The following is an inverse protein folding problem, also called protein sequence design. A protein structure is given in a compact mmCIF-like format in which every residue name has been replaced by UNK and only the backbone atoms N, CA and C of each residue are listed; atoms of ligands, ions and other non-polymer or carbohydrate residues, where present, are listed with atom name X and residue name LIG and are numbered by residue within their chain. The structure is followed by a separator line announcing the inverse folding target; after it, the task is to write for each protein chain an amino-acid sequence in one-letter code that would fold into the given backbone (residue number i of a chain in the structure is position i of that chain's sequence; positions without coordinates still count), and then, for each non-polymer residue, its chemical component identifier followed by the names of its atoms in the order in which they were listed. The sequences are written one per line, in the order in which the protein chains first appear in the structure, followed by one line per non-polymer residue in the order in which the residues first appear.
data_IF_366822118721
#
_entry.id   IF_366822118721
#
_cell.length_a   1.000
_cell.length_b   1.000
_cell.length_c   1.000
_cell.angle_alpha   90.00
_cell.angle_beta   90.00
_cell.angle_gamma   90.00
#
_symmetry.space_group_name_H-M   'P 1'
#
loop_
_entity.id
_entity.type
_entity.pdbx_description
1 polymer ?
#
# COMPACT_ATOMS: atom_id res chain seq x y z
N UNK A 1 12.31 11.87 22.47
CA UNK A 1 11.14 12.11 21.90
C UNK A 1 11.00 11.43 20.71
N UNK A 2 11.43 12.18 19.64
CA UNK A 2 11.46 12.23 18.15
C UNK A 2 11.05 10.47 17.53
N UNK A 3 12.14 10.00 18.08
CA UNK A 3 11.97 8.16 17.55
C UNK A 3 10.48 7.58 17.96
N UNK A 4 10.12 7.80 18.90
CA UNK A 4 8.62 6.97 19.20
C UNK A 4 7.66 7.41 18.45
N UNK A 5 7.54 8.80 18.38
CA UNK A 5 6.86 9.61 17.04
C UNK A 5 7.14 9.33 15.58
N UNK A 6 7.71 9.03 15.45
CA UNK A 6 8.22 8.38 13.84
C UNK A 6 7.98 6.98 13.97
N UNK A 7 8.19 6.23 15.03
CA UNK A 7 7.95 5.15 15.23
C UNK A 7 6.28 4.80 15.20
N UNK A 8 5.60 5.49 15.87
CA UNK A 8 3.88 5.89 15.77
C UNK A 8 3.40 6.53 14.56
N UNK A 9 4.07 7.35 13.57
CA UNK A 9 3.44 7.76 12.63
C UNK A 9 4.02 6.57 11.42
N UNK A 10 5.02 5.86 11.07
CA UNK A 10 5.34 4.80 10.26
C UNK A 10 4.06 4.03 10.58
N UNK A 11 4.18 3.49 11.61
CA UNK A 11 3.34 2.28 12.44
C UNK A 11 1.76 2.27 11.85
N UNK A 12 1.46 4.08 12.33
CA UNK A 12 -0.05 4.00 11.42
C UNK A 12 -0.16 4.08 10.17
N UNK A 13 0.87 5.09 9.31
CA UNK A 13 0.62 4.68 8.14
C UNK A 13 0.62 3.34 7.16
N UNK A 14 1.44 2.21 8.14
CA UNK A 14 1.19 1.05 8.06
C UNK A 14 0.15 0.64 7.37
N UNK A 15 -0.08 0.46 8.88
CA UNK A 15 -1.55 -0.13 9.13
C UNK A 15 -2.80 0.50 8.05
N UNK A 16 -2.90 2.05 8.12
CA UNK A 16 -3.91 2.85 7.34
C UNK A 16 -3.98 1.99 5.81
N UNK A 17 -2.61 1.38 5.24
CA UNK A 17 -1.72 1.23 3.47
C UNK A 17 -2.79 -0.19 3.97
N UNK A 18 -3.00 -1.46 4.81
CA UNK A 18 -3.49 -2.70 4.81
C UNK A 18 -5.16 -2.29 5.08
N UNK A 19 -5.70 -1.50 5.55
CA UNK A 19 -7.16 -1.31 5.84
C UNK A 19 -7.58 -0.49 4.39
N UNK A 20 -6.41 0.55 3.91
CA UNK A 20 -7.45 0.81 2.62
C UNK A 20 -7.41 -0.20 1.22
N UNK A 21 -5.62 -0.76 1.23
CA UNK A 21 -5.98 -1.93 0.32
C UNK A 21 -6.86 -2.82 0.71
N UNK A 22 -7.21 -3.14 1.47
CA UNK A 22 -8.13 -4.36 1.89
C UNK A 22 -9.72 -3.82 1.73
N UNK A 23 -9.82 -2.35 2.03
CA UNK A 23 -11.37 -2.20 1.80
C UNK A 23 -11.25 -1.99 -0.09
N UNK A 24 -10.38 -1.41 -1.00
CA UNK A 24 -10.38 -1.38 -2.53
C UNK A 24 -10.90 -3.11 -2.66
N UNK A 25 -9.92 -4.15 -2.29
CA UNK A 25 -10.06 -5.35 -2.64
C UNK A 25 -11.35 -5.97 -2.37
N UNK A 26 -12.60 -5.15 -1.20
CA UNK A 26 -13.79 -5.61 -0.99
C UNK A 26 -14.55 -4.74 -1.98
N UNK A 27 -14.21 -3.74 -2.16
CA UNK A 27 -15.42 -2.97 -3.22
C UNK A 27 -14.88 -3.50 -4.46
N UNK A 28 -13.71 -3.87 -4.37
CA UNK A 28 -13.75 -4.40 -6.20
C UNK A 28 -13.79 -5.52 -6.38
N UNK A 29 -15.17 -5.98 -6.14
CA UNK A 29 -15.44 -7.43 -6.16
C UNK A 29 -16.70 -7.78 -7.34
N UNK A 30 -16.65 -8.37 -8.16
CA UNK A 30 -17.58 -8.22 -9.79
C UNK A 30 -18.95 -8.76 -8.99
N UNK A 31 -19.76 -9.66 -7.92
CA UNK A 31 -20.80 -10.44 -7.51
C UNK A 31 -21.43 -9.09 -7.16
N UNK A 32 -21.00 -7.70 -7.00
CA UNK A 32 -21.62 -6.69 -6.05
C UNK A 32 -21.27 -5.29 -6.76
N UNK A 33 -20.61 -5.56 -8.01
CA UNK A 33 -20.16 -3.89 -8.28
C UNK A 33 -21.30 -3.13 -9.52
N UNK A 34 -21.05 -1.90 -8.89
CA UNK A 34 -21.57 -0.60 -9.74
C UNK A 34 -21.48 0.32 -9.92
N UNK A 35 -22.18 1.09 -10.36
CA UNK A 35 -21.69 2.28 -10.80
C UNK A 35 -21.35 3.53 -9.50
N UNK A 36 -21.50 3.29 -8.54
CA UNK A 36 -21.07 4.02 -7.29
C UNK A 36 -19.91 3.55 -6.77
N UNK A 37 -19.13 2.26 -6.98
CA UNK A 37 -18.18 1.42 -6.47
C UNK A 37 -16.80 2.02 -6.83
N UNK A 38 -16.72 3.06 -8.41
CA UNK A 38 -16.21 3.52 -9.08
C UNK A 38 -15.47 4.76 -8.61
N UNK A 39 -16.11 5.34 -7.92
CA UNK A 39 -16.13 6.78 -7.64
C UNK A 39 -15.27 6.41 -6.17
N UNK A 40 -15.90 5.67 -5.31
CA UNK A 40 -15.16 5.08 -4.10
C UNK A 40 -14.00 4.54 -4.35
N UNK A 41 -13.62 3.61 -4.90
CA UNK A 41 -12.32 2.99 -5.58
C UNK A 41 -11.03 4.18 -5.95
N UNK A 42 -11.95 5.25 -6.85
CA UNK A 42 -10.72 5.94 -6.93
C UNK A 42 -10.50 6.92 -5.85
N UNK A 43 -11.22 7.27 -4.93
CA UNK A 43 -11.09 8.03 -3.43
C UNK A 43 -10.35 7.06 -2.56
N UNK A 44 -10.69 5.48 -2.65
CA UNK A 44 -9.77 4.69 -1.81
C UNK A 44 -8.02 4.82 -2.19
N UNK A 45 -8.20 4.77 -3.52
CA UNK A 45 -7.10 4.57 -4.11
C UNK A 45 -5.92 5.92 -3.77
N UNK A 46 -6.41 7.30 -3.86
CA UNK A 46 -5.59 7.95 -3.28
C UNK A 46 -5.38 8.07 -2.13
N UNK A 47 -6.33 7.83 -0.88
CA UNK A 47 -5.94 7.74 0.52
C UNK A 47 -4.61 6.51 0.91
N UNK A 48 -4.81 5.35 -0.44
CA UNK A 48 -3.66 4.36 -0.43
C UNK A 48 -2.61 5.00 -1.17
N UNK A 49 -1.79 5.87 -1.83
CA UNK A 49 -0.77 6.35 -2.48
C UNK A 49 -0.92 7.45 -1.55
N UNK A 50 -1.74 8.19 -0.50
CA UNK A 50 -1.17 9.14 0.69
C UNK A 50 -0.65 8.38 1.16
N UNK A 51 -1.09 6.88 2.04
CA UNK A 51 -0.39 6.19 3.07
C UNK A 51 0.45 5.41 2.56
N UNK A 52 1.14 5.39 1.43
CA UNK A 52 2.31 4.66 0.76
C UNK A 52 3.25 5.80 0.79
N UNK A 53 2.65 7.29 0.03
CA UNK A 53 3.77 8.11 0.83
C UNK A 53 4.13 8.48 2.02
N UNK A 54 3.14 8.04 2.86
CA UNK A 54 3.85 8.37 4.57
C UNK A 54 4.23 7.22 5.28
N UNK A 55 4.16 6.06 4.64
CA UNK A 55 4.97 5.05 5.02
C UNK A 55 6.67 4.65 4.80
N UNK A 56 6.48 5.69 3.44
CA UNK A 56 8.25 5.94 2.83
C UNK A 56 9.14 6.82 3.51
N UNK A 57 8.19 8.38 3.45
CA UNK A 57 8.58 9.14 4.13
C UNK A 57 9.02 8.59 5.72
N UNK A 58 8.30 8.37 6.74
CA UNK A 58 8.11 8.16 7.69
C UNK A 58 9.84 7.10 7.47
N UNK A 59 9.27 6.03 7.34
CA UNK A 59 10.59 4.90 7.06
C UNK A 59 12.22 5.22 6.92
N UNK A 60 11.79 6.52 5.70
CA UNK A 60 13.42 6.99 5.57
C UNK A 60 13.77 8.20 6.53
N UNK A 61 13.29 8.46 7.06
CA UNK A 61 12.97 9.52 8.07
C UNK A 61 13.83 8.83 9.62
N UNK A 62 13.09 7.54 9.62
CA UNK A 62 13.49 7.01 10.91
C UNK A 62 14.56 5.64 10.76
N UNK A 63 15.61 6.31 9.32
CA UNK A 63 16.78 5.56 9.46
C UNK A 63 18.27 6.79 9.35
N UNK A 64 17.70 8.00 8.86
CA UNK A 64 18.19 9.05 9.16
C UNK A 64 18.14 9.66 10.38
N UNK A 65 17.02 9.37 11.11
CA UNK A 65 16.85 9.90 12.30
C UNK A 65 16.28 9.14 13.70
N UNK A 66 17.19 7.91 13.39
CA UNK A 66 16.48 6.69 13.88
C UNK A 66 17.99 6.60 14.90
N UNK A 67 17.66 6.00 15.87
CA UNK A 67 18.99 5.39 17.17
C UNK A 67 20.40 4.57 17.06
N UNK A 68 20.12 4.06 16.08
CA UNK A 68 21.10 2.55 15.47
C UNK A 68 21.94 3.54 14.24
N UNK A 69 22.10 4.67 13.74
CA UNK A 69 22.21 5.80 12.67
C UNK A 69 22.62 5.01 11.49
N UNK A 70 22.79 5.93 10.35
CA UNK A 70 22.56 5.79 8.92
C UNK A 70 22.99 4.07 8.19
N UNK A 71 24.14 4.28 8.83
CA UNK A 71 25.08 3.43 8.24
C UNK A 71 24.58 2.02 8.75
N UNK A 72 24.18 1.57 10.06
CA UNK A 72 23.59 0.80 10.66
C UNK A 72 22.58 0.03 9.92
N UNK A 73 21.49 0.97 9.55
CA UNK A 73 20.23 1.01 9.29
C UNK A 73 20.93 0.07 7.01
N UNK A 74 21.09 0.95 6.50
CA UNK A 74 21.44 0.74 5.32
C UNK A 74 22.28 -0.15 4.74
N UNK A 75 23.18 -0.67 5.62
CA UNK A 75 23.76 -2.16 5.36
C UNK A 75 23.51 -3.32 5.96
N UNK A 76 22.24 -3.27 6.92
CA UNK A 76 21.01 -4.49 7.06
C UNK A 76 20.30 -5.08 6.12
N UNK A 77 20.78 -6.04 5.86
CA UNK A 77 19.42 -6.66 4.98
C UNK A 77 17.86 -7.13 5.30
N UNK A 78 17.37 -7.07 6.29
CA UNK A 78 16.41 -6.91 6.35
C UNK A 78 15.55 -5.72 6.27
N UNK A 79 16.16 -4.31 6.66
CA UNK A 79 15.74 -3.27 6.18
C UNK A 79 15.59 -3.17 4.77
N UNK A 80 16.25 -3.60 4.03
CA UNK A 80 16.23 -4.03 2.09
C UNK A 80 15.01 -4.93 1.94
N UNK A 81 14.82 -5.84 2.58
CA UNK A 81 13.86 -6.98 2.52
C UNK A 81 13.00 -6.81 2.49
N UNK A 82 12.22 -5.60 3.74
CA UNK A 82 11.06 -4.93 4.18
C UNK A 82 10.99 -4.32 3.01
N UNK A 83 11.79 -3.07 2.78
CA UNK A 83 11.42 -1.98 1.70
C UNK A 83 11.21 -2.26 0.10
N UNK A 84 12.08 -3.71 -0.15
CA UNK A 84 11.44 -4.51 -1.46
C UNK A 84 10.20 -5.10 -1.30
N UNK A 85 9.82 -5.25 -0.48
CA UNK A 85 8.32 -5.75 -0.12
C UNK A 85 7.75 -4.78 -0.63
N UNK A 86 7.32 -3.80 0.36
CA UNK A 86 6.58 -2.72 0.13
C UNK A 86 6.54 -2.10 -0.84
N UNK A 87 7.76 -2.21 -2.01
CA UNK A 87 7.56 -1.42 -3.29
C UNK A 87 6.96 -2.21 -4.52
N UNK A 88 7.53 -3.53 -3.89
CA UNK A 88 6.61 -4.35 -4.76
C UNK A 88 5.01 -4.57 -4.42
N UNK A 89 4.62 -4.24 -3.88
CA UNK A 89 3.59 -4.02 -3.02
C UNK A 89 2.72 -2.99 -3.26
N UNK A 90 3.53 -1.83 -3.60
CA UNK A 90 3.08 -0.39 -4.29
C UNK A 90 3.04 -0.44 -5.80
N UNK A 91 3.78 -0.86 -6.37
CA UNK A 91 3.81 -1.28 -7.59
C UNK A 91 2.89 -2.07 -8.46
N UNK A 92 2.37 -2.70 -7.93
CA UNK A 92 1.24 -3.94 -7.75
C UNK A 92 0.00 -3.12 -7.92
N UNK A 93 -0.25 -1.91 -7.25
CA UNK A 93 -1.40 -1.17 -7.70
C UNK A 93 -1.79 -0.18 -8.34
N UNK A 94 -0.19 0.01 -9.31
CA UNK A 94 -0.20 1.50 -10.26
C UNK A 94 -1.06 0.48 -11.78
N UNK A 95 -1.10 -0.97 -11.47
CA UNK A 95 -2.51 -1.10 -12.62
C UNK A 95 -3.51 -0.89 -12.32
N UNK A 96 -4.48 -1.16 -10.70
CA UNK A 96 -5.80 -0.78 -10.41
C UNK A 96 -6.09 0.38 -10.81
N UNK A 97 -5.36 1.39 -9.99
CA UNK A 97 -4.75 2.56 -10.46
C UNK A 97 -5.60 3.59 -11.44
N UNK A 98 -4.76 2.63 -12.80
CA UNK A 98 -5.05 3.28 -13.93
C UNK A 98 -6.07 2.35 -14.22
N UNK A 99 -6.88 1.38 -14.07
CA UNK A 99 -7.77 0.77 -14.33
C UNK A 99 -9.28 1.87 -13.61
N UNK A 100 -9.07 2.09 -12.51
CA UNK A 100 -10.06 2.87 -11.87
C UNK A 100 -10.29 4.57 -12.72
N UNK A 101 -9.04 5.32 -12.65
CA UNK A 101 -9.39 6.55 -14.09
C UNK A 101 -9.76 6.31 -15.03
N UNK A 102 -9.42 5.38 -15.63
CA UNK A 102 -10.24 4.37 -16.78
C UNK A 102 -12.12 4.59 -16.40
N UNK A 103 -12.20 3.96 -15.67
CA UNK A 103 -13.57 3.32 -15.05
C UNK A 103 -14.58 4.37 -15.02
N UNK A 104 -13.59 5.65 -14.23
CA UNK A 104 -14.24 6.90 -13.71
C UNK A 104 -14.42 7.48 -15.08
N UNK A 105 -13.81 8.01 -16.13
CA UNK A 105 -13.53 8.36 -17.42
C UNK A 105 -14.97 8.17 -18.22
N UNK A 106 -15.09 6.76 -18.25
CA UNK A 106 -15.80 6.18 -19.12
C UNK A 106 -17.56 6.56 -18.84
N UNK A 107 -17.52 5.85 -17.38
CA UNK A 107 -18.97 6.67 -16.33
C UNK A 107 -19.13 8.03 -16.62
N UNK A 108 -18.44 8.92 -16.64
CA UNK A 108 -18.58 10.72 -16.72
C UNK A 108 -19.10 10.86 -18.53
N UNK A 109 -18.58 10.10 -18.95
CA UNK A 109 -19.43 9.66 -20.33
C UNK A 109 -20.37 9.46 -20.94
N UNK A 110 -21.00 8.76 -19.85
CA UNK A 110 -21.96 8.54 -20.13
C UNK A 110 -21.70 6.83 -20.19
N UNK A 111 -20.60 6.33 -20.42
CA UNK A 111 -20.81 4.74 -21.00
C UNK A 111 -21.03 4.03 -19.63
N UNK A 112 -20.67 2.70 -20.03
CA UNK A 112 -21.05 0.94 -19.61
C UNK A 112 -19.64 1.22 -18.41
N UNK A 113 -20.07 -0.14 -17.27
CA UNK A 113 -19.60 -0.60 -16.65
C UNK A 113 -18.60 -1.26 -17.01
N UNK A 114 -17.05 -1.54 -16.11
CA UNK A 114 -16.52 -2.42 -16.74
C UNK A 114 -16.79 -3.92 -16.64
N UNK A 115 -16.64 -5.11 -17.33
CA UNK A 115 -16.99 -6.37 -17.38
C UNK A 115 -16.21 -7.04 -15.95
N UNK A 116 -17.22 -8.13 -15.97
CA UNK A 116 -16.12 -8.98 -14.55
C UNK A 116 -14.79 -9.11 -14.74
N UNK A 117 -14.28 -9.80 -16.08
CA UNK A 117 -12.86 -10.18 -16.23
C UNK A 117 -12.08 -9.17 -15.58
N UNK A 118 -12.38 -7.72 -16.22
CA UNK A 118 -11.53 -6.45 -16.14
C UNK A 118 -11.57 -6.08 -14.41
N UNK A 119 -12.60 -6.33 -13.88
CA UNK A 119 -12.70 -5.92 -12.72
C UNK A 119 -11.87 -7.55 -11.88
N UNK A 120 -11.77 -8.21 -11.97
CA UNK A 120 -11.45 -9.54 -11.29
C UNK A 120 -9.57 -9.31 -11.68
N UNK A 121 -9.47 -8.53 -13.16
CA UNK A 121 -7.94 -9.16 -13.28
C UNK A 121 -7.56 -7.54 -12.34
N UNK A 122 -8.16 -6.06 -11.77
CA UNK A 122 -7.86 -5.08 -10.93
C UNK A 122 -7.86 -5.51 -9.90
N UNK A 123 -8.19 -6.75 -9.15
CA UNK A 123 -8.53 -7.07 -7.77
C UNK A 123 -7.27 -7.87 -7.76
N UNK A 124 -7.02 -8.86 -8.71
CA UNK A 124 -5.65 -9.99 -8.35
C UNK A 124 -4.37 -8.89 -7.58
N UNK A 125 -4.06 -7.72 -8.37
CA UNK A 125 -2.79 -7.42 -7.69
C UNK A 125 -3.17 -6.51 -6.45
N UNK A 126 -4.48 -6.13 -6.13
CA UNK A 126 -4.70 -5.58 -4.55
C UNK A 126 -4.33 -6.62 -3.41
N UNK A 127 -4.78 -7.56 -3.85
CA UNK A 127 -4.90 -9.18 -2.99
C UNK A 127 -3.63 -9.13 -2.87
N UNK A 128 -3.00 -9.55 -3.85
CA UNK A 128 -1.06 -10.10 -4.15
C UNK A 128 -0.60 -8.75 -3.01
N UNK A 129 -0.45 -7.67 -3.01
CA UNK A 129 0.00 -6.62 -2.50
C UNK A 129 0.11 -6.33 -1.20
N UNK A 130 -1.81 -6.88 -0.17
CA UNK A 130 -1.72 -6.85 0.93
C UNK A 130 -1.27 -8.26 1.50
N UNK A 131 -1.01 -9.65 0.71
CA UNK A 131 -0.31 -10.20 1.22
C UNK A 131 0.99 -10.40 1.51
N UNK A 132 1.54 -9.84 0.59
CA UNK A 132 3.16 -9.17 0.26
C UNK A 132 3.35 -7.94 1.55
N UNK A 133 2.67 -7.24 1.89
CA UNK A 133 2.51 -6.26 2.99
C UNK A 133 2.41 -7.50 4.54
N UNK A 134 1.38 -7.77 4.56
CA UNK A 134 1.75 -9.04 5.78
C UNK A 134 3.10 -9.66 6.21
N UNK A 135 3.96 -9.90 4.96
CA UNK A 135 5.20 -10.27 5.48
C UNK A 135 6.11 -9.53 5.68
N UNK A 136 5.89 -8.27 5.73
CA UNK A 136 6.50 -7.39 6.35
C UNK A 136 7.29 -6.90 7.95
N UNK A 137 5.99 -7.05 8.87
CA UNK A 137 6.47 -7.81 10.25
C UNK A 137 7.16 -8.51 10.82
N UNK A 138 7.60 -9.89 9.73
CA UNK A 138 8.63 -10.54 10.27
C UNK A 138 9.95 -9.94 10.39
N UNK A 139 10.57 -9.69 9.04
CA UNK A 139 11.84 -8.68 9.23
C UNK A 139 11.85 -7.55 9.89
N UNK A 140 10.54 -7.09 9.63
CA UNK A 140 10.57 -5.59 10.89
C UNK A 140 10.77 -5.86 12.71
N UNK A 141 10.25 -7.09 12.82
CA UNK A 141 10.59 -7.20 14.32
C UNK A 141 11.86 -7.58 15.01
N UNK A 142 12.96 -9.18 13.76
CA UNK A 142 14.21 -9.10 13.44
C UNK A 142 14.89 -7.77 13.65
N UNK A 143 14.71 -7.13 12.89
CA UNK A 143 15.78 -5.59 12.55
C UNK A 143 15.53 -4.80 14.00
N UNK A 144 14.25 -4.41 14.43
CA UNK A 144 13.95 -3.87 15.69
C UNK A 144 14.73 -4.79 16.85
N UNK A 145 15.02 -5.91 17.03
CA UNK A 145 15.69 -6.78 18.33
C UNK A 145 17.51 -6.40 17.50
N UNK A 146 17.88 -5.70 16.95
CA UNK A 146 19.09 -5.89 16.17
C UNK A 146 20.12 -6.98 15.52
N UNK A 147 19.19 -8.27 14.86
CA UNK A 147 19.50 -8.77 14.22
C UNK A 147 20.40 -8.09 12.86
N UNK A 148 21.49 -9.22 12.87
CA UNK A 148 22.29 -8.90 11.89
C UNK A 148 23.56 -7.21 12.15
#
# INVERSE_FOLDING_TARGET
MLEPILAFLHISAFIGWIVFATAQSAVCRAAWFNAASVPRLVRLDKILWIATAFVLLTGLLRTWLGTKGFGWYWSNPLLWAKFILFMAAALLQIGPTRAYGRWQAALDAGGALPDEAEINRARKPIMLGTHLVALIPLPAVFLARGWW
#
